data_IF_602232630153
#
_entry.id   IF_602232630153
#
_cell.length_a   1.000
_cell.length_b   1.000
_cell.length_c   1.000
_cell.angle_alpha   90.00
_cell.angle_beta   90.00
_cell.angle_gamma   90.00
#
_symmetry.space_group_name_H-M   'P 1'
#
loop_
_entity.id
_entity.type
_entity.pdbx_description
1 polymer ?
#
# COMPACT_ATOMS: atom_id res chain seq x y z
N UNK A 1 2.01 24.23 -10.77
CA UNK A 1 2.52 25.24 -9.35
C UNK A 1 3.67 25.32 -9.88
N UNK A 2 4.72 26.53 -10.07
CA UNK A 2 6.21 26.95 -10.13
C UNK A 2 6.77 26.41 -8.81
N UNK A 3 8.03 25.99 -9.26
CA UNK A 3 8.75 25.71 -7.83
C UNK A 3 8.86 27.02 -6.89
N UNK A 4 9.06 28.16 -7.14
CA UNK A 4 9.22 29.43 -6.35
C UNK A 4 7.72 29.58 -5.68
N UNK A 5 6.72 29.42 -6.26
CA UNK A 5 5.26 29.45 -5.43
C UNK A 5 5.24 28.54 -4.40
N UNK A 6 5.72 26.92 -4.83
CA UNK A 6 5.92 25.75 -3.49
C UNK A 6 6.95 26.24 -2.91
N UNK A 7 8.08 26.70 -3.09
CA UNK A 7 8.69 26.68 -2.22
C UNK A 7 8.68 27.63 -1.26
N UNK A 8 8.10 28.81 -1.63
CA UNK A 8 7.42 29.69 -0.70
C UNK A 8 6.28 29.42 0.26
N UNK A 9 5.38 28.49 -0.11
CA UNK A 9 4.31 28.26 0.77
C UNK A 9 4.74 27.02 2.05
N UNK A 10 5.17 26.13 0.83
CA UNK A 10 5.51 24.51 1.78
C UNK A 10 7.27 24.23 1.51
N UNK A 11 8.26 24.86 1.74
CA UNK A 11 9.49 24.09 1.60
C UNK A 11 9.92 23.54 2.30
N UNK A 12 9.29 22.37 3.43
CA UNK A 12 9.47 21.61 4.37
C UNK A 12 8.49 20.73 3.78
N UNK A 13 8.73 19.23 4.07
CA UNK A 13 7.72 18.22 3.96
C UNK A 13 7.61 17.03 5.49
N UNK A 14 6.92 16.46 5.97
CA UNK A 14 7.09 15.64 6.41
C UNK A 14 7.05 14.29 6.02
N UNK A 15 7.63 13.20 6.54
CA UNK A 15 7.65 11.79 5.94
C UNK A 15 7.19 11.14 7.50
N UNK A 16 5.95 10.62 7.02
CA UNK A 16 5.86 9.63 8.56
C UNK A 16 5.51 8.30 8.05
N UNK A 17 5.86 7.01 8.73
CA UNK A 17 5.36 6.22 9.27
C UNK A 17 4.29 5.64 10.20
N UNK A 18 3.07 5.46 8.95
CA UNK A 18 1.73 5.26 9.71
C UNK A 18 1.73 3.61 9.36
N UNK A 19 0.58 3.08 10.65
CA UNK A 19 0.47 1.70 11.08
C UNK A 19 -1.42 1.76 10.92
N UNK A 20 -1.90 0.78 10.12
CA UNK A 20 -3.46 0.64 10.61
C UNK A 20 -4.05 -0.87 9.91
N UNK A 21 -5.03 -1.66 10.22
CA UNK A 21 -5.38 -2.45 9.91
C UNK A 21 -6.32 -2.24 8.85
N UNK A 22 -6.09 -2.58 7.76
CA UNK A 22 -6.77 -2.54 6.61
C UNK A 22 -7.77 -4.06 6.15
N UNK A 23 -9.34 -3.37 6.46
CA UNK A 23 -10.30 -4.64 6.27
C UNK A 23 -9.94 -5.02 4.50
N UNK A 24 -9.48 -6.52 4.28
CA UNK A 24 -9.36 -7.18 2.82
C UNK A 24 -10.74 -8.21 2.83
N UNK A 25 -11.48 -8.40 3.89
CA UNK A 25 -12.61 -9.60 3.44
C UNK A 25 -13.71 -9.29 4.05
N UNK A 26 -15.23 -9.40 4.03
CA UNK A 26 -15.86 -9.70 4.94
C UNK A 26 -17.15 -10.45 3.92
N UNK A 27 -17.96 -11.49 5.08
CA UNK A 27 -19.05 -12.33 4.69
C UNK A 27 -19.89 -11.79 5.54
N UNK A 28 -21.40 -12.36 5.24
CA UNK A 28 -22.37 -12.34 6.47
C UNK A 28 -22.88 -13.73 6.28
N UNK A 29 -23.53 -14.31 7.50
CA UNK A 29 -23.93 -15.63 7.80
C UNK A 29 -25.30 -15.84 6.75
N UNK A 30 -25.69 -16.43 6.41
CA UNK A 30 -26.95 -16.62 5.52
C UNK A 30 -28.38 -16.81 6.16
N UNK A 31 -27.91 -18.06 6.86
CA UNK A 31 -29.43 -18.20 8.00
C UNK A 31 -28.49 -18.70 8.99
N UNK A 32 -29.59 -19.10 10.61
CA UNK A 32 -29.47 -20.14 11.57
C UNK A 32 -28.44 -21.48 11.22
N UNK A 33 -28.11 -21.93 10.23
CA UNK A 33 -27.16 -23.14 9.97
C UNK A 33 -26.00 -22.51 9.38
N UNK A 34 -25.46 -22.12 10.78
CA UNK A 34 -24.20 -21.70 11.01
C UNK A 34 -22.96 -22.58 10.16
N UNK A 35 -22.75 -22.35 8.67
CA UNK A 35 -21.71 -22.92 8.12
C UNK A 35 -20.50 -22.29 8.94
N UNK A 36 -19.88 -23.73 9.50
CA UNK A 36 -18.91 -23.44 10.40
C UNK A 36 -17.51 -23.41 10.21
N UNK A 37 -17.50 -23.00 8.36
CA UNK A 37 -16.23 -22.48 8.06
C UNK A 37 -16.14 -21.67 7.10
N UNK A 38 -15.28 -20.83 6.93
CA UNK A 38 -15.18 -19.58 5.81
C UNK A 38 -14.31 -19.85 5.44
N UNK A 39 -13.97 -20.00 4.14
CA UNK A 39 -13.06 -20.42 2.83
C UNK A 39 -12.67 -18.71 2.19
N UNK A 40 -11.56 -18.01 2.78
CA UNK A 40 -11.34 -16.54 2.29
C UNK A 40 -9.82 -17.14 1.02
N UNK A 41 -10.40 -16.09 -0.33
CA UNK A 41 -9.11 -16.53 -1.07
C UNK A 41 -9.21 -15.16 -2.02
N UNK A 42 -8.34 -13.94 -1.39
CA UNK A 42 -8.43 -12.34 -1.77
C UNK A 42 -6.75 -12.43 -2.54
N UNK A 43 -6.66 -11.85 -3.80
CA UNK A 43 -5.39 -11.68 -4.59
C UNK A 43 -4.66 -10.09 -3.77
N UNK A 44 -3.78 -9.54 -3.28
CA UNK A 44 -3.66 -8.40 -2.32
C UNK A 44 -1.87 -8.22 -3.48
N UNK A 45 -2.09 -6.74 -3.76
CA UNK A 45 -0.94 -6.22 -3.97
C UNK A 45 -0.30 -5.79 -2.38
N UNK A 46 0.63 -6.42 -2.52
CA UNK A 46 2.11 -6.03 -1.41
C UNK A 46 1.94 -4.88 -1.62
N UNK A 47 1.98 -4.11 -2.45
CA UNK A 47 2.70 -2.49 -2.39
C UNK A 47 1.73 -1.94 -3.05
N UNK A 48 1.32 -1.00 -3.00
CA UNK A 48 0.58 -0.22 -3.28
C UNK A 48 1.35 1.53 -3.80
N UNK A 49 1.14 2.48 -3.95
CA UNK A 49 1.88 3.96 -4.10
C UNK A 49 0.75 4.89 -5.02
N UNK A 50 0.73 5.67 -4.12
CA UNK A 50 -0.34 6.90 -4.24
C UNK A 50 0.35 8.22 -4.59
N UNK A 51 0.45 8.89 -5.40
CA UNK A 51 0.16 10.03 -5.43
C UNK A 51 -1.27 11.35 -5.16
N UNK A 52 -1.01 12.09 -4.39
CA UNK A 52 -2.18 12.83 -4.16
C UNK A 52 -3.76 12.17 -4.17
N UNK A 53 -3.43 10.49 -3.76
CA UNK A 53 -4.77 9.77 -3.55
C UNK A 53 -4.91 8.99 -4.86
N UNK A 54 -4.32 9.18 -5.72
CA UNK A 54 -4.10 8.19 -7.37
C UNK A 54 -3.25 7.32 -7.61
N UNK A 55 -3.52 6.38 -7.94
CA UNK A 55 -2.54 5.10 -7.93
C UNK A 55 -1.90 6.00 -9.12
N UNK A 56 -0.29 5.25 -8.24
CA UNK A 56 1.23 5.50 -9.36
C UNK A 56 1.82 4.19 -9.51
N UNK A 57 3.00 4.27 -10.46
CA UNK A 57 3.92 3.15 -10.62
C UNK A 57 5.45 3.98 -10.45
N UNK A 58 5.68 3.22 -10.18
CA UNK A 58 7.29 3.73 -10.21
C UNK A 58 8.32 3.60 -11.80
N UNK A 59 8.57 4.51 -12.61
CA UNK A 59 8.93 4.63 -13.55
C UNK A 59 9.85 3.62 -13.99
N UNK A 60 10.22 2.93 -15.00
CA UNK A 60 11.44 2.01 -15.69
C UNK A 60 12.35 2.83 -16.64
N UNK A 61 13.73 2.44 -16.47
CA UNK A 61 14.52 2.70 -16.98
C UNK A 61 15.05 3.81 -16.88
N UNK A 62 16.45 4.11 -17.75
CA UNK A 62 17.56 5.48 -17.09
C UNK A 62 17.44 5.62 -15.55
N UNK A 63 17.69 4.55 -14.41
CA UNK A 63 17.74 4.80 -13.44
C UNK A 63 18.12 5.36 -12.99
N UNK A 64 18.14 6.35 -11.92
CA UNK A 64 18.44 7.40 -11.42
C UNK A 64 18.97 8.92 -12.46
N UNK A 65 18.39 9.52 -13.17
CA UNK A 65 18.56 10.45 -13.59
C UNK A 65 18.54 11.87 -12.04
N UNK A 66 19.57 11.41 -12.27
CA UNK A 66 20.59 12.35 -11.09
C UNK A 66 20.54 12.34 -10.09
N UNK A 67 20.39 10.69 -9.24
CA UNK A 67 20.36 10.38 -7.63
C UNK A 67 18.51 10.25 -7.42
N UNK A 68 17.66 10.37 -8.03
CA UNK A 68 16.25 10.30 -7.84
C UNK A 68 15.47 9.28 -8.80
N UNK A 69 14.47 8.08 -7.93
CA UNK A 69 13.47 7.34 -8.52
C UNK A 69 12.17 8.33 -8.51
N UNK A 70 11.80 8.00 -10.00
CA UNK A 70 10.46 8.44 -10.22
C UNK A 70 9.25 8.00 -10.44
N UNK A 71 7.72 8.50 -9.68
CA UNK A 71 6.49 7.58 -10.04
C UNK A 71 5.54 8.89 -10.12
N UNK A 72 5.01 7.96 -11.10
CA UNK A 72 4.06 8.53 -12.08
C UNK A 72 2.54 7.60 -12.33
N UNK A 73 1.67 8.88 -11.81
CA UNK A 73 0.07 8.70 -11.67
C UNK A 73 0.24 7.46 -12.91
N UNK A 74 -0.65 6.45 -13.12
CA UNK A 74 -1.45 5.40 -14.00
C UNK A 74 -2.47 6.25 -14.37
N UNK A 75 -2.82 6.78 -15.72
CA UNK A 75 -3.49 6.92 -16.54
C UNK A 75 -3.54 8.60 -17.21
N UNK A 76 -3.57 7.97 -18.46
CA UNK A 76 -3.50 9.26 -19.46
C UNK A 76 -4.98 9.47 -19.86
N UNK A 77 -6.29 9.61 -19.22
CA UNK A 77 -7.54 10.08 -19.51
C UNK A 77 -7.50 12.50 -19.36
N UNK A 78 -7.67 12.41 -20.61
CA UNK A 78 -7.73 13.65 -20.57
C UNK A 78 -6.66 14.52 -21.02
N UNK A 79 -7.25 14.65 -22.74
CA UNK A 79 -6.38 15.38 -23.15
C UNK A 79 -5.53 16.28 -23.02
N UNK A 80 -3.98 16.89 -22.80
CA UNK A 80 -3.39 17.96 -22.77
C UNK A 80 -3.18 18.07 -20.92
N UNK A 81 -3.44 17.62 -20.12
CA UNK A 81 -2.56 17.57 -18.69
C UNK A 81 -1.29 16.99 -18.55
N UNK A 82 -0.72 17.65 -17.76
CA UNK A 82 1.06 17.73 -17.45
C UNK A 82 0.94 16.37 -16.94
N UNK A 83 1.81 15.48 -17.32
CA UNK A 83 2.10 13.80 -16.13
C UNK A 83 1.96 14.40 -14.88
N UNK A 84 1.60 13.95 -13.92
CA UNK A 84 1.99 14.01 -12.16
C UNK A 84 2.48 13.21 -12.13
N UNK A 85 4.00 13.73 -11.22
CA UNK A 85 5.15 12.72 -10.49
C UNK A 85 5.27 13.24 -9.61
N UNK A 86 6.29 12.25 -9.04
CA UNK A 86 7.44 12.83 -7.98
C UNK A 86 8.81 11.86 -8.08
N UNK A 87 9.69 12.57 -7.87
CA UNK A 87 10.74 12.25 -7.31
C UNK A 87 11.39 11.96 -6.05
N UNK A 88 11.99 10.77 -5.51
CA UNK A 88 12.49 10.71 -4.36
C UNK A 88 13.77 10.50 -4.27
N UNK A 89 14.48 11.27 -3.62
CA UNK A 89 15.77 10.61 -3.79
C UNK A 89 16.25 8.84 -3.26
N UNK A 90 17.30 8.77 -3.57
CA UNK A 90 17.67 7.14 -3.59
C UNK A 90 17.90 6.82 -2.15
N UNK A 91 18.62 7.49 -1.68
CA UNK A 91 18.76 7.48 0.20
C UNK A 91 17.65 7.36 0.77
N UNK A 92 16.22 8.31 0.54
CA UNK A 92 15.37 8.26 1.25
C UNK A 92 14.26 6.92 1.09
N UNK A 93 14.54 6.27 0.11
CA UNK A 93 13.88 5.21 -0.58
C UNK A 93 14.76 4.00 0.46
N UNK A 94 16.17 3.93 0.16
CA UNK A 94 17.03 2.76 1.10
C UNK A 94 16.21 2.86 2.26
N UNK A 95 16.76 4.14 3.09
CA UNK A 95 16.11 4.55 4.44
C UNK A 95 15.03 4.02 4.97
N UNK A 96 13.85 3.99 3.75
CA UNK A 96 12.95 3.59 4.08
C UNK A 96 12.54 1.90 4.09
N UNK A 97 13.38 1.32 2.94
CA UNK A 97 13.46 -0.28 3.12
C UNK A 97 14.45 -0.60 4.51
N UNK A 98 14.99 -0.23 4.85
CA UNK A 98 15.75 -0.61 5.98
C UNK A 98 14.87 -0.71 7.52
N UNK A 99 13.73 0.80 7.39
CA UNK A 99 12.64 0.51 8.61
C UNK A 99 11.55 -0.42 7.95
N UNK A 100 11.45 -0.90 7.15
CA UNK A 100 10.74 -1.73 6.85
C UNK A 100 11.40 -3.29 7.25
N UNK A 101 12.61 -3.35 6.98
CA UNK A 101 13.26 -4.46 7.36
C UNK A 101 13.51 -4.70 8.44
N UNK A 102 13.61 -4.20 9.42
CA UNK A 102 13.72 -3.99 10.92
C UNK A 102 12.28 -3.82 11.32
N UNK A 103 11.09 -3.39 10.79
CA UNK A 103 9.32 -3.77 11.02
C UNK A 103 9.07 -5.27 10.40
N UNK A 104 10.12 -6.09 10.13
CA UNK A 104 9.87 -7.44 9.43
C UNK A 104 9.09 -7.71 8.52
N UNK A 105 9.10 -6.23 7.41
CA UNK A 105 8.86 -6.93 5.93
C UNK A 105 9.59 -6.83 5.13
N UNK A 106 9.80 -8.10 4.83
CA UNK A 106 10.42 -8.50 3.90
C UNK A 106 9.87 -8.54 2.63
N UNK A 107 10.56 -7.96 1.52
CA UNK A 107 9.95 -7.46 0.28
C UNK A 107 9.93 -9.10 -0.68
N UNK A 108 9.61 -9.17 -1.40
CA UNK A 108 10.05 -10.37 -2.47
C UNK A 108 11.21 -10.10 -3.12
N UNK A 109 12.29 -10.93 -2.49
CA UNK A 109 13.48 -10.56 -3.45
C UNK A 109 13.47 -10.06 -4.75
N UNK A 110 14.20 -8.70 -4.48
CA UNK A 110 14.61 -7.69 -6.01
C UNK A 110 15.55 -8.74 -6.82
N UNK A 111 15.67 -9.76 -7.77
CA UNK A 111 16.59 -9.72 -8.99
C UNK A 111 15.80 -8.41 -9.60
N UNK A 112 16.53 -7.21 -9.57
CA UNK A 112 16.74 -5.50 -9.96
C UNK A 112 16.34 -5.74 -11.38
N UNK A 113 16.01 -6.72 -12.17
CA UNK A 113 15.86 -7.10 -13.76
C UNK A 113 15.01 -7.97 -14.11
N UNK A 114 14.03 -8.68 -13.33
CA UNK A 114 12.99 -9.60 -13.29
C UNK A 114 11.79 -8.75 -13.73
N UNK A 115 10.97 -8.37 -14.67
CA UNK A 115 9.92 -7.98 -14.88
C UNK A 115 8.87 -8.91 -14.70
N UNK A 116 8.61 -9.42 -13.88
CA UNK A 116 7.31 -10.36 -13.19
C UNK A 116 7.02 -10.81 -12.04
N UNK A 117 7.70 -10.57 -10.95
CA UNK A 117 7.44 -11.36 -9.54
C UNK A 117 6.35 -10.82 -8.56
N UNK A 118 5.19 -11.44 -8.83
CA UNK A 118 3.56 -11.41 -8.38
C UNK A 118 3.94 -9.79 -6.87
N UNK A 119 4.23 -8.76 -7.46
CA UNK A 119 3.37 -7.79 -6.69
C UNK A 119 1.91 -8.17 -5.56
N UNK A 120 1.62 -8.78 -6.79
CA UNK A 120 -0.24 -9.64 -5.68
C UNK A 120 0.17 -11.00 -5.57
N UNK A 121 0.22 -11.39 -4.37
CA UNK A 121 0.21 -12.40 -3.30
C UNK A 121 -1.39 -12.57 -3.47
N UNK A 122 -1.87 -14.26 -3.70
CA UNK A 122 -2.79 -14.71 -3.54
C UNK A 122 -2.47 -15.46 -1.42
N UNK A 123 -4.09 -14.96 -0.72
CA UNK A 123 -3.95 -14.77 0.48
C UNK A 123 -5.00 -16.04 0.42
N UNK A 124 -4.98 -17.15 0.87
CA UNK A 124 -5.93 -18.30 1.39
C UNK A 124 -5.73 -18.92 2.88
N UNK A 125 -7.05 -18.74 3.20
CA UNK A 125 -7.30 -18.37 4.81
C UNK A 125 -8.55 -19.63 4.88
N UNK A 126 -8.53 -20.39 5.65
CA UNK A 126 -9.80 -21.20 6.11
C UNK A 126 -10.12 -20.95 7.76
N UNK A 127 -10.66 -20.86 8.56
CA UNK A 127 -11.73 -20.23 9.84
C UNK A 127 -12.15 -21.28 10.36
N UNK A 128 -12.55 -21.92 10.82
CA UNK A 128 -13.44 -22.44 11.60
C UNK A 128 -14.38 -21.71 13.06
N UNK A 129 -15.47 -21.52 13.01
CA UNK A 129 -16.19 -20.82 14.14
C UNK A 129 -16.29 -21.94 15.35
N UNK A 130 -15.39 -21.70 16.21
CA UNK A 130 -15.24 -22.28 17.87
C UNK A 130 -16.64 -21.93 17.99
N UNK A 131 -17.66 -20.85 18.00
CA UNK A 131 -18.94 -20.34 18.60
C UNK A 131 -19.47 -21.21 18.75
N UNK A 132 -20.57 -21.39 19.58
CA UNK A 132 -21.37 -22.03 19.60
C UNK A 132 -22.54 -21.47 19.37
N UNK A 133 -22.41 -20.42 19.46
CA UNK A 133 -24.28 -19.43 19.26
C UNK A 133 -24.27 -18.69 17.73
N UNK A 134 -23.79 -19.54 16.94
CA UNK A 134 -23.40 -19.30 15.38
C UNK A 134 -22.53 -17.47 15.23
N UNK A 135 -22.84 -17.13 14.43
CA UNK A 135 -21.97 -16.02 13.61
C UNK A 135 -23.25 -14.95 13.13
N UNK A 136 -22.91 -13.78 12.76
CA UNK A 136 -23.68 -12.79 12.21
C UNK A 136 -22.37 -12.33 11.29
N UNK A 137 -21.61 -12.04 11.04
CA UNK A 137 -20.26 -11.57 10.35
C UNK A 137 -18.83 -12.17 10.64
N UNK A 138 -18.11 -12.39 9.77
CA UNK A 138 -17.13 -12.30 9.50
C UNK A 138 -16.10 -11.40 8.83
N UNK A 139 -14.94 -11.03 9.47
CA UNK A 139 -14.41 -10.02 8.85
C UNK A 139 -12.69 -10.24 9.02
N UNK A 140 -11.92 -10.06 7.62
CA UNK A 140 -10.23 -10.28 7.85
C UNK A 140 -10.00 -8.93 7.63
N UNK A 141 -8.80 -8.67 8.78
CA UNK A 141 -8.12 -7.45 8.08
C UNK A 141 -6.41 -7.76 8.46
N UNK A 142 -6.18 -7.21 7.39
CA UNK A 142 -4.60 -6.85 7.34
C UNK A 142 -3.88 -5.48 7.93
N UNK A 143 -2.78 -6.09 8.09
CA UNK A 143 -1.94 -4.75 9.15
C UNK A 143 -0.92 -3.75 7.25
N UNK A 144 -1.15 -2.79 7.29
CA UNK A 144 -0.68 -2.01 6.48
C UNK A 144 0.16 -1.51 7.27
N UNK A 145 1.26 -0.76 6.70
CA UNK A 145 2.42 0.31 6.98
C UNK A 145 2.35 1.26 6.16
N UNK A 146 2.10 2.32 6.00
CA UNK A 146 2.14 3.33 5.10
C UNK A 146 3.75 4.66 5.06
N UNK A 147 4.18 5.01 4.18
CA UNK A 147 5.20 5.82 4.40
C UNK A 147 4.42 7.27 3.92
N UNK A 148 3.86 8.30 4.24
CA UNK A 148 3.13 9.18 4.09
C UNK A 148 3.67 10.56 4.06
N UNK A 149 4.01 10.96 2.66
CA UNK A 149 4.62 11.89 2.72
C UNK A 149 3.67 13.42 2.64
N UNK A 150 3.64 14.45 3.43
CA UNK A 150 2.91 15.43 3.01
C UNK A 150 3.43 16.83 3.17
N UNK A 151 2.92 17.84 3.07
CA UNK A 151 3.65 19.12 2.82
C UNK A 151 3.60 20.09 4.14
N UNK A 152 3.93 21.06 4.59
CA UNK A 152 3.51 21.77 5.71
C UNK A 152 2.25 22.18 5.89
N UNK A 153 1.68 22.21 5.02
CA UNK A 153 0.00 22.57 4.86
C UNK A 153 -0.65 21.26 5.35
N UNK A 154 -0.42 20.48 5.62
CA UNK A 154 -0.89 19.13 5.84
C UNK A 154 -1.54 18.46 4.82
N UNK A 155 -1.51 18.70 3.33
CA UNK A 155 -1.44 18.17 1.96
C UNK A 155 -0.86 17.07 1.89
N UNK A 156 -1.58 15.89 0.78
CA UNK A 156 -0.88 14.49 0.44
C UNK A 156 -0.95 14.88 -0.36
N UNK A 157 0.60 14.40 -0.27
CA UNK A 157 1.68 14.26 -2.32
C UNK A 157 2.08 12.91 -2.54
N UNK A 158 2.47 12.15 -1.33
CA UNK A 158 3.23 10.78 -1.67
C UNK A 158 2.19 9.87 -0.68
N UNK A 159 2.09 8.73 -1.06
CA UNK A 159 1.85 7.31 -0.23
C UNK A 159 2.51 6.22 -0.79
N UNK A 160 2.77 5.60 0.11
CA UNK A 160 3.49 3.85 -0.19
C UNK A 160 3.12 2.84 0.69
N UNK A 161 2.02 1.98 0.35
CA UNK A 161 1.74 1.35 1.47
C UNK A 161 2.27 0.04 1.33
N UNK A 162 2.42 -0.58 2.43
CA UNK A 162 2.89 -2.16 2.56
C UNK A 162 2.09 -2.81 3.11
N UNK A 163 1.36 -4.16 2.60
CA UNK A 163 0.36 -4.82 3.22
C UNK A 163 1.63 -5.91 3.47
N UNK A 164 0.85 -6.27 4.78
CA UNK A 164 1.97 -7.51 5.42
C UNK A 164 0.98 -8.81 5.47
N UNK A 165 0.96 -9.34 4.28
CA UNK A 165 0.40 -10.56 3.66
C UNK A 165 0.02 -11.74 4.85
N UNK A 166 1.13 -11.90 5.98
CA UNK A 166 1.33 -13.19 6.69
C UNK A 166 1.09 -12.32 8.20
N UNK A 167 0.41 -10.72 8.64
CA UNK A 167 -0.34 -10.20 9.74
C UNK A 167 -1.44 -10.00 9.50
N UNK A 168 -2.12 -10.79 9.57
CA UNK A 168 -3.72 -10.71 9.72
C UNK A 168 -4.43 -11.38 10.77
N UNK A 169 -6.09 -10.54 11.33
CA UNK A 169 -6.52 -10.51 12.16
C UNK A 169 -8.35 -10.94 11.87
N UNK A 170 -8.51 -11.98 12.29
CA UNK A 170 -9.74 -12.23 12.03
C UNK A 170 -10.78 -11.93 13.07
N UNK A 171 -11.79 -11.53 12.61
CA UNK A 171 -13.14 -10.75 13.67
C UNK A 171 -14.68 -11.50 13.39
N UNK A 172 -14.83 -12.16 14.00
CA UNK A 172 -16.26 -12.51 14.33
C UNK A 172 -17.20 -11.55 15.38
N UNK A 173 -18.46 -11.56 14.58
CA UNK A 173 -18.97 -11.14 14.88
C UNK A 173 -20.90 -11.60 15.26
#
# INVERSE_FOLDING_TARGET
>A
MSIRKQMKRSPIYSLTLEQCWEQMFSCESPNDESRSIVTVTIDVAREVVLLAGREAKRERGDEHRKGFIWFKVCNRLDGGGKAMGIGLSIALLEKMRWVQEAGGWFGSGENDNDNSGEKVVRVEKVEEITSENGWRRFSLYMLVESFVLRRSNGALVWKYNFRHTHTIKCKWE
#
